data_IF_496889766755
#
_entry.id   IF_496889766755
#
_cell.length_a   1.000
_cell.length_b   1.000
_cell.length_c   1.000
_cell.angle_alpha   90.00
_cell.angle_beta   90.00
_cell.angle_gamma   90.00
#
_symmetry.space_group_name_H-M   'P 1'
#
loop_
_entity.id
_entity.type
_entity.pdbx_description
1 polymer ?
#
# COMPACT_ATOMS: atom_id res chain seq x y z
N UNK A 1 13.98 -2.15 -8.44
CA UNK A 1 12.62 -2.57 -8.76
C UNK A 1 12.72 -3.93 -8.99
N UNK A 2 11.72 -4.87 -8.60
CA UNK A 2 11.45 -6.06 -8.82
C UNK A 2 9.92 -6.16 -9.15
N UNK A 3 9.45 -7.51 -9.65
CA UNK A 3 8.37 -7.45 -9.53
C UNK A 3 8.15 -9.53 -9.36
N UNK A 4 7.10 -9.60 -8.52
CA UNK A 4 6.82 -11.00 -8.47
C UNK A 4 5.14 -11.06 -8.92
N UNK A 5 4.46 -12.22 -9.25
CA UNK A 5 3.26 -12.60 -9.35
C UNK A 5 2.49 -13.02 -8.31
N UNK A 6 1.66 -12.16 -8.05
CA UNK A 6 0.63 -12.73 -7.05
C UNK A 6 -0.99 -12.83 -7.69
N UNK A 7 -1.58 -14.37 -7.28
CA UNK A 7 -2.66 -14.35 -8.15
C UNK A 7 -2.97 -13.62 -9.88
N UNK A 8 -2.24 -14.28 -10.26
CA UNK A 8 -2.12 -13.84 -11.90
C UNK A 8 -1.40 -12.52 -12.00
N UNK A 9 -1.29 -11.31 -11.08
CA UNK A 9 -0.91 -10.36 -11.49
C UNK A 9 0.49 -9.74 -10.69
N UNK A 10 1.08 -9.05 -11.76
CA UNK A 10 2.21 -8.06 -11.57
C UNK A 10 2.08 -7.11 -10.29
N UNK A 11 2.95 -7.35 -9.50
CA UNK A 11 2.96 -6.46 -7.94
C UNK A 11 4.38 -5.97 -8.13
N UNK A 12 4.61 -5.24 -8.04
CA UNK A 12 6.30 -4.22 -8.29
C UNK A 12 6.26 -4.63 -6.65
N UNK A 13 8.02 -4.19 -6.42
CA UNK A 13 8.89 -3.81 -5.24
C UNK A 13 9.73 -3.58 -4.99
N UNK A 14 10.13 -3.10 -3.76
CA UNK A 14 11.64 -2.95 -3.77
C UNK A 14 11.94 -3.23 -2.56
N UNK A 15 13.39 -4.19 -2.44
CA UNK A 15 14.15 -4.82 -1.66
C UNK A 15 15.31 -4.22 -1.20
N UNK A 16 15.98 -3.39 0.02
CA UNK A 16 16.80 -2.93 -0.01
C UNK A 16 17.65 -3.84 1.30
N UNK A 17 19.09 -3.74 0.91
CA UNK A 17 19.68 -4.63 2.61
C UNK A 17 20.12 -3.31 3.30
N UNK A 18 20.12 -3.63 4.77
CA UNK A 18 20.68 -2.64 5.52
C UNK A 18 22.16 -2.07 5.05
N UNK A 19 21.63 -1.03 5.31
CA UNK A 19 23.27 0.19 5.28
C UNK A 19 24.12 0.52 6.66
N UNK A 20 23.42 -0.12 7.84
CA UNK A 20 23.83 -0.24 9.03
C UNK A 20 24.17 -1.83 9.29
N UNK A 21 24.43 -1.41 10.58
CA UNK A 21 25.18 -3.32 11.26
C UNK A 21 23.86 -3.84 10.76
N UNK A 22 23.40 -5.33 10.28
CA UNK A 22 22.41 -6.17 10.20
C UNK A 22 21.87 -6.71 11.10
N UNK A 23 20.84 -6.37 11.66
CA UNK A 23 20.01 -6.77 13.31
C UNK A 23 19.25 -8.38 12.88
N UNK A 24 18.82 -8.42 11.57
CA UNK A 24 18.37 -9.57 11.30
C UNK A 24 17.11 -9.71 11.38
N UNK A 25 16.02 -8.44 11.42
CA UNK A 25 14.96 -7.90 11.40
C UNK A 25 14.31 -7.09 10.46
N UNK A 26 13.53 -7.94 9.24
CA UNK A 26 12.96 -7.45 7.85
C UNK A 26 11.90 -6.72 8.18
N UNK A 27 11.48 -5.69 7.12
CA UNK A 27 10.22 -5.03 7.84
C UNK A 27 9.40 -4.70 6.00
N UNK A 28 8.35 -5.24 6.16
CA UNK A 28 7.24 -4.64 4.94
C UNK A 28 6.72 -3.45 5.26
N UNK A 29 6.69 -2.18 3.82
CA UNK A 29 5.93 -1.60 4.26
C UNK A 29 4.88 -1.14 3.60
N UNK A 30 3.43 -0.95 3.54
CA UNK A 30 2.44 -1.13 2.77
C UNK A 30 1.82 0.56 2.88
N UNK A 31 1.99 0.68 1.48
CA UNK A 31 1.44 2.12 1.21
C UNK A 31 -0.02 2.31 1.44
N UNK A 32 -0.35 3.85 1.37
CA UNK A 32 -1.80 4.41 1.37
C UNK A 32 -2.32 4.54 0.36
N UNK A 33 -3.91 4.60 0.17
CA UNK A 33 -4.82 4.90 -1.59
C UNK A 33 -3.93 6.19 -2.11
N UNK A 34 -3.78 5.64 -3.55
CA UNK A 34 -3.82 6.67 -4.58
C UNK A 34 -1.91 7.16 -4.65
N UNK A 35 -1.33 6.49 -3.88
CA UNK A 35 0.31 6.65 -3.72
C UNK A 35 1.09 5.58 -4.08
N UNK A 36 2.36 4.96 -3.23
CA UNK A 36 3.06 3.86 -3.97
C UNK A 36 4.34 4.06 -3.43
N UNK A 37 5.32 2.93 -3.11
CA UNK A 37 6.34 2.63 -2.52
C UNK A 37 7.40 4.35 -2.56
N UNK A 38 7.34 5.09 -3.60
CA UNK A 38 8.10 5.74 -3.68
C UNK A 38 7.61 7.32 -3.33
N UNK A 39 6.34 7.67 -2.89
CA UNK A 39 6.12 8.82 -2.79
C UNK A 39 5.65 8.38 -0.85
N UNK A 40 5.43 7.42 -0.10
CA UNK A 40 5.06 7.15 0.94
C UNK A 40 6.18 6.71 1.76
N UNK A 41 7.27 5.92 0.76
CA UNK A 41 8.39 5.20 1.80
C UNK A 41 9.91 5.70 1.85
N UNK A 42 10.06 6.06 0.11
CA UNK A 42 11.67 6.55 -0.29
C UNK A 42 11.13 7.98 -0.23
N UNK A 43 10.43 9.08 -0.58
CA UNK A 43 10.82 10.25 -0.70
C UNK A 43 10.24 10.88 0.39
N UNK A 44 10.09 10.39 1.75
CA UNK A 44 9.52 10.37 3.12
C UNK A 44 11.25 10.04 3.81
N UNK A 45 11.69 9.47 3.15
CA UNK A 45 13.33 8.59 4.03
C UNK A 45 12.83 7.71 5.08
N UNK A 46 11.92 6.99 5.14
CA UNK A 46 11.59 6.16 5.59
C UNK A 46 12.57 4.63 5.45
N UNK A 47 12.72 4.60 3.98
CA UNK A 47 13.36 3.65 3.58
C UNK A 47 15.02 3.65 3.79
N UNK A 48 15.49 5.11 4.15
CA UNK A 48 17.08 5.52 4.22
C UNK A 48 17.14 5.41 5.65
N UNK A 49 16.00 5.92 6.65
CA UNK A 49 16.03 5.64 8.08
C UNK A 49 16.32 4.01 8.26
N UNK A 50 15.16 3.50 7.81
CA UNK A 50 15.21 1.87 8.40
C UNK A 50 16.41 0.96 7.64
N UNK A 51 16.88 1.56 6.62
CA UNK A 51 18.02 0.77 6.58
C UNK A 51 19.33 1.11 6.91
N UNK A 52 19.51 2.43 7.76
CA UNK A 52 20.67 2.59 8.26
C UNK A 52 20.51 2.32 9.79
N UNK A 53 19.07 1.90 9.87
CA UNK A 53 19.05 1.30 11.44
C UNK A 53 19.44 -0.17 11.24
N UNK A 54 19.41 -0.90 10.06
CA UNK A 54 20.27 -2.24 10.32
C UNK A 54 18.81 -3.11 9.42
N UNK A 55 18.59 -2.64 9.35
CA UNK A 55 16.88 -3.25 8.58
C UNK A 55 16.82 -3.91 7.00
N UNK A 56 16.68 -4.69 6.60
CA UNK A 56 16.26 -5.00 5.00
C UNK A 56 14.38 -4.64 5.16
N UNK A 57 14.71 -3.79 4.19
CA UNK A 57 13.52 -2.83 3.82
C UNK A 57 12.80 -3.02 2.55
N UNK A 58 11.59 -4.05 2.84
CA UNK A 58 10.68 -4.44 1.17
C UNK A 58 9.72 -3.30 1.74
N UNK A 59 9.35 -2.40 0.13
CA UNK A 59 8.07 -1.89 0.39
C UNK A 59 7.49 -2.79 -1.21
N UNK A 60 6.00 -2.15 -1.17
CA UNK A 60 5.44 -3.21 -2.22
C UNK A 60 4.75 -1.52 -2.76
N UNK A 61 3.96 -1.81 -4.44
CA UNK A 61 3.31 -1.20 -4.81
C UNK A 61 1.79 -1.85 -4.49
N UNK A 62 0.77 -1.67 -4.27
CA UNK A 62 -0.39 -2.21 -3.78
C UNK A 62 -0.95 -2.02 -5.68
N UNK A 63 -1.54 -3.21 -5.71
CA UNK A 63 -3.00 -4.02 -6.73
C UNK A 63 -3.31 -2.59 -7.30
N UNK A 64 -3.60 -2.01 -8.51
CA UNK A 64 -4.28 -0.62 -9.14
C UNK A 64 -2.70 0.32 -9.07
N UNK A 65 -1.58 0.52 -8.21
CA UNK A 65 -1.42 1.72 -8.01
C UNK A 65 0.22 1.25 -8.18
N UNK A 66 0.90 2.48 -8.50
CA UNK A 66 2.26 2.69 -8.81
C UNK A 66 2.72 1.98 -9.67
N UNK A 67 3.94 0.80 -9.43
CA UNK A 67 4.02 0.17 -10.86
C UNK A 67 3.42 -1.17 -11.29
N UNK A 68 2.76 -1.41 -10.22
CA UNK A 68 1.75 -2.63 -10.03
C UNK A 68 0.86 -2.77 -11.01
N UNK A 69 0.26 -4.25 -11.68
CA UNK A 69 -0.40 -4.03 -12.60
C UNK A 69 -1.97 -3.51 -12.15
N UNK A 70 -2.49 -2.51 -13.59
CA UNK A 70 -3.98 -2.05 -12.87
C UNK A 70 -5.07 -2.72 -13.26
N UNK A 71 -5.52 -3.05 -11.90
CA UNK A 71 -7.30 -3.55 -12.47
C UNK A 71 -8.26 -2.62 -11.83
N UNK A 72 -9.43 -3.35 -13.17
CA UNK A 72 -10.54 -2.09 -13.19
C UNK A 72 -11.48 -2.99 -12.68
N UNK A 73 -11.76 -4.18 -12.45
CA UNK A 73 -13.02 -4.86 -11.64
C UNK A 73 -12.63 -4.12 -9.63
N UNK A 74 -14.12 -3.59 -9.83
CA UNK A 74 -13.97 -3.47 -7.96
C UNK A 74 -13.91 -4.71 -7.09
N UNK A 75 -14.17 -6.10 -7.56
CA UNK A 75 -13.91 -7.34 -6.40
C UNK A 75 -12.88 -7.55 -6.29
N UNK A 76 -11.67 -7.46 -7.26
CA UNK A 76 -10.31 -7.65 -6.98
C UNK A 76 -9.76 -6.64 -5.80
N UNK A 77 -10.15 -5.41 -5.01
CA UNK A 77 -10.12 -4.57 -3.94
C UNK A 77 -10.42 -5.09 -2.66
N UNK A 78 -10.52 -6.10 -2.23
CA UNK A 78 -10.92 -6.16 -1.03
C UNK A 78 -10.07 -6.44 -0.41
N UNK A 79 -9.72 -5.78 1.09
CA UNK A 79 -8.90 -5.45 2.07
C UNK A 79 -8.35 -6.78 2.35
N UNK A 80 -8.84 -7.72 2.38
CA UNK A 80 -8.49 -9.49 2.20
C UNK A 80 -7.66 -9.90 1.14
N UNK A 81 -7.71 -9.77 0.34
CA UNK A 81 -7.09 -9.92 -1.15
C UNK A 81 -5.88 -9.17 -1.32
N UNK A 82 -6.36 -7.94 -0.85
CA UNK A 82 -4.76 -6.98 -0.97
C UNK A 82 -3.70 -7.31 0.47
N UNK A 83 -4.20 -8.06 1.30
CA UNK A 83 -3.04 -8.71 2.23
C UNK A 83 -3.14 -9.90 1.72
N UNK A 84 -3.48 -10.14 0.81
CA UNK A 84 -3.01 -12.18 0.68
C UNK A 84 -1.77 -11.74 -0.70
N UNK A 85 -1.76 -10.46 -1.10
CA UNK A 85 -0.72 -9.73 -1.99
C UNK A 85 0.58 -9.68 -1.14
N UNK A 86 0.61 -8.95 0.05
CA UNK A 86 1.77 -8.90 0.82
C UNK A 86 2.05 -10.15 1.56
N UNK A 87 1.09 -10.94 1.95
CA UNK A 87 1.81 -12.37 2.03
C UNK A 87 2.52 -13.30 1.50
N UNK A 88 1.91 -13.19 0.18
CA UNK A 88 2.81 -14.04 -0.92
C UNK A 88 3.80 -13.32 -1.21
N UNK A 89 4.55 -11.90 -1.09
CA UNK A 89 5.32 -11.63 -1.07
C UNK A 89 5.93 -11.69 0.56
N UNK A 90 5.82 -12.04 1.21
CA UNK A 90 6.76 -12.71 2.08
C UNK A 90 6.78 -13.75 1.97
N UNK A 91 6.24 -14.38 1.02
CA UNK A 91 6.88 -16.02 1.20
C UNK A 91 7.57 -16.36 -0.28
N UNK A 92 7.06 -15.23 -0.97
CA UNK A 92 8.13 -15.11 -2.13
C UNK A 92 9.55 -15.14 -1.93
N UNK A 93 10.05 -13.95 -0.80
CA UNK A 93 10.79 -13.71 -0.73
C UNK A 93 11.54 -14.50 0.73
N UNK A 94 11.08 -15.44 1.29
CA UNK A 94 11.40 -16.33 2.40
C UNK A 94 11.80 -16.30 3.67
N UNK A 95 10.57 -14.66 3.97
CA UNK A 95 11.50 -13.63 4.85
C UNK A 95 10.88 -14.32 6.25
N UNK A 96 9.70 -15.37 6.59
CA UNK A 96 9.50 -16.18 7.71
C UNK A 96 8.58 -15.18 8.39
N UNK A 97 9.03 -14.51 9.92
CA UNK A 97 7.87 -14.13 10.39
C UNK A 97 8.68 -12.83 10.24
N UNK A 98 7.78 -11.56 9.99
CA UNK A 98 8.69 -9.97 10.06
C UNK A 98 7.67 -9.02 10.73
N UNK A 99 8.24 -8.02 10.71
CA UNK A 99 7.53 -6.41 11.13
C UNK A 99 6.72 -6.07 9.71
N UNK A 100 5.78 -5.21 9.93
CA UNK A 100 4.79 -4.84 8.63
C UNK A 100 4.56 -3.32 9.19
N UNK A 101 4.93 -2.42 8.15
CA UNK A 101 4.19 -0.97 8.57
C UNK A 101 3.29 -0.49 7.74
N UNK A 102 2.14 -0.33 7.69
CA UNK A 102 1.03 0.08 6.62
C UNK A 102 0.59 1.34 7.18
N UNK A 103 0.28 2.72 6.61
CA UNK A 103 0.23 4.03 6.49
C UNK A 103 -1.65 3.77 5.68
N UNK A 104 -2.59 4.43 6.04
CA UNK A 104 -4.07 4.65 6.04
C UNK A 104 -4.73 3.09 5.25
N UNK A 105 -4.97 3.31 4.03
CA UNK A 105 -5.29 1.90 3.31
C UNK A 105 -4.29 0.84 3.54
N UNK A 106 -2.75 0.89 3.94
CA UNK A 106 -1.86 0.26 3.82
C UNK A 106 -1.88 -0.13 5.10
N UNK A 107 -2.44 0.30 6.58
CA UNK A 107 -2.38 0.14 8.05
C UNK A 107 -3.86 -0.68 7.78
N UNK A 108 -4.79 -0.45 7.02
CA UNK A 108 -6.03 -1.56 7.05
C UNK A 108 -5.45 -3.00 6.43
N UNK A 109 -4.72 -3.01 5.48
CA UNK A 109 -3.99 -4.49 4.71
C UNK A 109 -3.34 -5.02 5.79
N UNK A 110 -2.34 -4.20 6.66
CA UNK A 110 -1.46 -4.68 7.47
C UNK A 110 -2.54 -5.48 8.84
N UNK A 111 -2.93 -4.32 9.05
CA UNK A 111 -4.50 -5.22 10.06
C UNK A 111 -5.20 -6.60 9.31
N UNK A 112 -5.46 -6.56 8.28
CA UNK A 112 -6.02 -7.71 7.70
C UNK A 112 -5.07 -8.65 7.93
N UNK A 113 -3.73 -8.69 7.12
CA UNK A 113 -2.85 -9.34 7.07
C UNK A 113 -2.43 -10.17 8.82
N UNK A 114 -2.19 -9.20 9.88
CA UNK A 114 -2.25 -9.60 10.88
C UNK A 114 -2.89 -10.40 11.68
N UNK A 115 -4.43 -10.20 11.06
CA UNK A 115 -5.39 -11.41 12.15
C UNK A 115 -5.52 -12.63 11.50
N UNK A 116 -5.32 -12.83 10.02
CA UNK A 116 -5.13 -14.08 9.34
C UNK A 116 -4.30 -14.66 9.13
N UNK A 117 -2.78 -13.98 9.52
CA UNK A 117 -1.79 -14.82 8.96
C UNK A 117 -0.61 -14.29 9.72
N UNK A 118 -1.35 -14.43 11.42
CA UNK A 118 -0.24 -14.27 12.06
C UNK A 118 1.14 -14.90 12.63
N UNK A 119 1.39 -15.76 11.63
CA UNK A 119 2.64 -16.83 11.70
C UNK A 119 3.68 -15.80 10.70
N UNK A 120 2.97 -15.11 10.00
CA UNK A 120 3.68 -13.80 8.85
C UNK A 120 4.48 -12.72 9.79
N UNK A 121 3.61 -12.51 11.18
CA UNK A 121 3.44 -11.04 11.77
C UNK A 121 4.54 -11.02 12.70
N UNK A 122 5.42 -10.37 13.06
CA UNK A 122 6.47 -10.41 14.13
C UNK A 122 5.16 -9.14 15.20
N UNK A 123 5.36 -8.17 14.25
CA UNK A 123 5.10 -6.63 14.87
C UNK A 123 4.10 -5.77 13.41
N UNK A 124 3.12 -5.11 14.12
CA UNK A 124 2.61 -3.96 13.37
C UNK A 124 2.30 -2.58 13.59
N UNK A 125 3.16 -2.53 12.65
CA UNK A 125 2.69 -0.17 13.08
C UNK A 125 1.29 -0.15 12.01
N UNK A 126 0.56 0.52 12.51
CA UNK A 126 -0.76 0.66 11.84
C UNK A 126 -1.12 2.99 11.80
N UNK A 127 -0.61 3.47 10.53
CA UNK A 127 -0.54 4.59 10.78
C UNK A 127 -1.44 5.12 9.71
N UNK A 128 -2.24 6.40 10.57
CA UNK A 128 -2.97 7.19 9.63
C UNK A 128 -4.70 7.11 9.50
N UNK A 129 -5.09 5.90 10.17
CA UNK A 129 -6.47 5.71 10.09
C UNK A 129 -7.46 6.06 11.79
N UNK A 130 -6.61 5.79 12.95
CA UNK A 130 -7.48 6.26 14.17
C UNK A 130 -8.33 5.96 14.53
N UNK A 131 -9.16 5.60 14.69
CA UNK A 131 -10.50 4.90 15.06
C UNK A 131 -11.47 4.18 13.41
N UNK A 132 -11.00 5.29 12.67
CA UNK A 132 -11.54 4.45 11.51
C UNK A 132 -10.98 2.77 10.73
N UNK A 133 -9.94 2.57 11.81
CA UNK A 133 -9.59 0.87 11.10
C UNK A 133 -10.45 0.13 12.11
N UNK A 134 -10.95 0.94 13.10
CA UNK A 134 -12.19 -0.14 14.07
C UNK A 134 -13.62 -0.01 13.55
N UNK A 135 -14.07 1.10 12.74
CA UNK A 135 -15.22 1.58 12.40
C UNK A 135 -15.40 0.81 10.83
N UNK A 136 -14.24 0.14 10.30
CA UNK A 136 -14.62 -0.39 9.09
C UNK A 136 -14.55 0.39 7.95
N UNK A 137 -14.78 2.19 8.33
CA UNK A 137 -15.44 2.72 7.48
C UNK A 137 -13.95 2.78 6.38
N UNK A 138 -14.09 3.23 4.88
CA UNK A 138 -13.51 3.00 3.80
C UNK A 138 -13.70 4.47 3.41
N UNK A 139 -12.98 4.83 2.48
CA UNK A 139 -13.30 6.12 1.48
C UNK A 139 -14.59 6.60 1.04
N UNK A 140 -14.72 7.92 1.22
CA UNK A 140 -16.20 7.69 0.40
C UNK A 140 -16.29 7.71 -0.78
N UNK A 141 -17.48 7.09 -1.29
CA UNK A 141 -17.93 6.74 -2.69
C UNK A 141 -17.36 7.70 -3.37
N UNK A 142 -17.85 8.99 -3.58
CA UNK A 142 -17.61 10.30 -3.74
C UNK A 142 -16.64 10.94 -4.42
N UNK A 143 -15.26 9.91 -3.76
CA UNK A 143 -13.82 9.97 -4.15
C UNK A 143 -13.66 8.88 -5.49
N UNK A 144 -14.41 8.16 -5.60
CA UNK A 144 -14.44 7.31 -6.92
C UNK A 144 -15.07 8.24 -7.59
N UNK A 145 -16.03 8.52 -8.25
CA UNK A 145 -16.53 9.40 -8.79
C UNK A 145 -15.50 10.81 -9.45
N UNK A 146 -15.32 11.20 -7.87
CA UNK A 146 -13.79 12.38 -8.18
C UNK A 146 -12.52 11.36 -9.23
N UNK A 147 -12.67 10.34 -8.96
CA UNK A 147 -11.43 9.89 -10.56
C UNK A 147 -12.05 10.03 -11.53
N UNK A 148 -13.38 9.61 -11.72
CA UNK A 148 -13.92 9.57 -13.01
C UNK A 148 -14.41 10.54 -13.58
N UNK A 149 -14.25 12.04 -12.51
CA UNK A 149 -14.51 13.38 -13.53
C UNK A 149 -13.25 13.55 -14.40
N UNK A 150 -14.41 14.54 -15.11
CA UNK A 150 -13.17 14.67 -16.87
C UNK A 150 -11.71 15.73 -16.17
N UNK A 151 -12.17 16.48 -15.20
CA UNK A 151 -10.90 17.58 -14.82
C UNK A 151 -11.08 17.37 -13.34
N UNK A 152 -10.18 18.72 -12.46
CA UNK A 152 -10.31 18.82 -10.76
C UNK A 152 -10.87 20.24 -11.09
N UNK A 153 -11.39 20.59 -12.00
CA UNK A 153 -12.04 22.17 -12.33
C UNK A 153 -13.69 22.08 -11.79
N UNK A 154 -13.79 20.61 -12.01
CA UNK A 154 -15.77 20.60 -12.19
C UNK A 154 -15.84 19.82 -10.86
N UNK A 155 -14.46 19.67 -10.10
CA UNK A 155 -15.52 18.84 -8.65
C UNK A 155 -15.19 20.66 -7.22
N UNK A 156 -16.40 20.20 -6.36
CA UNK A 156 -16.75 21.23 -5.57
C UNK A 156 -16.08 21.20 -4.13
N UNK A 157 -16.59 19.61 -3.93
CA UNK A 157 -16.01 18.83 -2.79
C UNK A 157 -14.65 19.09 -2.29
N UNK A 158 -14.22 19.48 -1.32
CA UNK A 158 -12.52 19.69 -0.87
C UNK A 158 -11.98 18.31 -0.52
N UNK A 159 -12.63 17.35 -0.39
CA UNK A 159 -11.90 16.04 -0.58
C UNK A 159 -11.48 15.13 -1.53
N UNK A 160 -12.95 15.16 -2.37
CA UNK A 160 -12.42 14.84 -3.22
C UNK A 160 -11.39 15.82 -4.46
N UNK A 161 -11.73 17.16 -4.62
CA UNK A 161 -10.50 17.99 -5.35
C UNK A 161 -8.68 17.65 -4.64
N UNK A 162 -8.92 17.00 -3.15
CA UNK A 162 -7.46 16.96 -2.53
C UNK A 162 -6.90 15.07 -2.86
N UNK A 163 -8.39 14.22 -3.09
CA UNK A 163 -7.72 13.16 -3.50
C UNK A 163 -7.48 13.05 -5.05
N UNK A 164 -8.40 13.55 -6.01
CA UNK A 164 -7.98 13.46 -7.55
C UNK A 164 -6.89 14.44 -7.60
N UNK A 165 -6.50 15.51 -7.01
CA UNK A 165 -4.92 16.21 -7.51
C UNK A 165 -4.26 15.48 -6.70
N UNK A 166 -4.01 14.66 -5.71
CA UNK A 166 -2.97 13.70 -5.48
C UNK A 166 -2.85 12.54 -5.88
N UNK A 167 -3.76 12.17 -6.51
CA UNK A 167 -3.90 11.36 -7.63
C UNK A 167 -2.76 11.37 -8.77
N UNK A 168 -3.33 12.55 -9.48
CA UNK A 168 -2.58 13.15 -10.88
C UNK A 168 -1.45 13.39 -10.39
N UNK A 169 -0.49 13.73 -9.48
CA UNK A 169 0.88 14.57 -8.81
C UNK A 169 1.24 13.11 -8.34
N UNK A 170 1.03 12.08 -8.37
CA UNK A 170 1.09 10.52 -8.09
C UNK A 170 1.38 9.96 -9.51
N UNK A 171 0.86 10.32 -10.57
CA UNK A 171 0.38 9.82 -11.59
C UNK A 171 -0.13 8.27 -11.81
N UNK A 172 -1.00 8.56 -10.82
CA UNK A 172 -1.75 7.40 -10.56
C UNK A 172 -2.73 6.77 -11.69
N UNK A 173 -2.77 5.23 -11.93
CA UNK A 173 -4.02 5.34 -13.17
C UNK A 173 -5.60 5.50 -12.31
N UNK A 174 -6.49 6.71 -12.73
CA UNK A 174 -7.33 7.23 -11.97
C UNK A 174 -8.90 6.14 -12.45
N UNK A 175 -8.97 5.43 -13.27
CA UNK A 175 -9.76 4.48 -12.86
C UNK A 175 -9.40 3.32 -12.10
N UNK A 176 -8.12 2.36 -12.14
CA UNK A 176 -7.62 1.79 -11.43
C UNK A 176 -7.93 1.65 -9.65
N UNK A 177 -7.99 3.38 -9.54
CA UNK A 177 -8.18 4.03 -7.86
C UNK A 177 -9.96 4.38 -8.07
N UNK A 178 -10.71 4.69 -9.19
CA UNK A 178 -11.90 4.25 -8.76
C UNK A 178 -12.34 3.60 -8.17
N UNK A 179 -11.67 2.28 -9.27
CA UNK A 179 -12.26 0.78 -9.18
C UNK A 179 -12.16 0.28 -7.62
N UNK A 180 -10.84 0.52 -6.94
CA UNK A 180 -10.06 0.64 -5.32
C UNK A 180 -11.23 1.09 -4.75
N UNK A 181 -12.09 1.71 -4.94
CA UNK A 181 -12.82 2.75 -3.89
C UNK A 181 -14.19 1.61 -4.01
N UNK A 182 -14.67 1.45 -5.05
CA UNK A 182 -16.30 0.87 -5.10
C UNK A 182 -15.96 -0.69 -4.86
#
# INVERSE_FOLDING_TARGET
MHVFHSDGLKIAYIDHAPTGPDIGEPILLIHGFGSNHAVNWVNTLWVKFLTHAGRRVIALDNRGHGLSEKVYDPAMYHTATMAEDARRLIEHLKLGRIDVMGYSMGARITAFLALNHREYVRSAVLGGLGHHLVDGLGLPLGIADAMDAPSLDGLTDPMQRMFRAFAEQTKSDLKALAACIR
#
